data_IF_216187179781
#
_entry.id   IF_216187179781
#
_cell.length_a   1.000
_cell.length_b   1.000
_cell.length_c   1.000
_cell.angle_alpha   90.00
_cell.angle_beta   90.00
_cell.angle_gamma   90.00
#
_symmetry.space_group_name_H-M   'P 1'
#
loop_
_entity.id
_entity.type
_entity.pdbx_description
1 polymer ?
#
# COMPACT_ATOMS: atom_id res chain seq x y z
N UNK A 1 -5.26 -13.44 -4.61
CA UNK A 1 -4.95 -12.34 -4.76
C UNK A 1 -5.62 -10.98 -4.66
N UNK A 2 -6.32 -11.07 -5.61
CA UNK A 2 -7.31 -10.01 -6.17
C UNK A 2 -8.67 -9.91 -4.25
N UNK A 3 -9.08 -11.33 -3.92
CA UNK A 3 -9.36 -11.10 -3.00
C UNK A 3 -9.21 -9.92 -1.45
N UNK A 4 -7.58 -10.12 -1.46
CA UNK A 4 -6.88 -9.95 -0.40
C UNK A 4 -6.85 -7.73 -0.76
N UNK A 5 -6.85 -7.74 -2.38
CA UNK A 5 -6.74 -6.36 -2.53
C UNK A 5 -8.02 -5.61 -2.57
N UNK A 6 -8.73 -6.08 -2.65
CA UNK A 6 -10.55 -5.81 -2.64
C UNK A 6 -10.45 -5.69 -1.39
N UNK A 7 -10.04 -6.23 -0.58
CA UNK A 7 -10.36 -5.80 0.84
C UNK A 7 -9.23 -4.89 2.00
N UNK A 8 -8.07 -4.62 1.09
CA UNK A 8 -7.83 -3.56 1.48
C UNK A 8 -7.95 -2.39 0.68
N UNK A 9 -8.52 -2.60 -0.41
CA UNK A 9 -9.36 -1.15 -1.23
C UNK A 9 -10.56 -0.64 -0.31
N UNK A 10 -10.81 -2.15 -0.08
CA UNK A 10 -12.80 -1.72 0.81
C UNK A 10 -12.56 -1.19 2.46
N UNK A 11 -10.91 -1.12 3.39
CA UNK A 11 -10.82 -0.77 4.53
C UNK A 11 -10.75 1.15 4.12
N UNK A 12 -10.01 1.36 2.84
CA UNK A 12 -10.51 2.83 2.58
C UNK A 12 -11.91 3.32 2.33
N UNK A 13 -12.43 2.34 2.34
CA UNK A 13 -14.00 3.25 2.19
C UNK A 13 -14.68 3.25 3.35
N UNK A 14 -14.59 1.96 4.13
CA UNK A 14 -15.07 1.53 5.56
C UNK A 14 -14.01 1.78 6.76
N UNK A 15 -13.63 2.85 6.94
CA UNK A 15 -12.69 2.91 7.97
C UNK A 15 -12.96 2.59 9.57
N UNK A 16 -12.31 1.85 10.10
CA UNK A 16 -11.71 1.41 11.43
C UNK A 16 -11.05 1.65 12.48
N UNK A 17 -10.72 1.74 13.44
CA UNK A 17 -9.96 1.60 14.29
C UNK A 17 -9.44 1.19 14.51
N UNK A 18 -8.99 -0.14 14.37
CA UNK A 18 -7.91 -1.32 13.82
C UNK A 18 -8.32 -2.50 13.21
N UNK A 19 -7.00 -2.65 12.61
CA UNK A 19 -6.94 -3.64 11.89
C UNK A 19 -7.91 -4.92 12.32
N UNK A 20 -8.17 -5.40 13.17
CA UNK A 20 -8.92 -6.37 13.81
C UNK A 20 -10.48 -5.99 13.83
N UNK A 21 -10.82 -4.73 13.95
CA UNK A 21 -11.80 -3.97 13.84
C UNK A 21 -12.84 -4.53 12.77
N UNK A 22 -12.91 -4.98 12.14
CA UNK A 22 -12.91 -5.47 10.26
C UNK A 22 -13.48 -7.10 10.26
N UNK A 23 -13.17 -7.55 11.53
CA UNK A 23 -13.48 -9.11 11.84
C UNK A 23 -14.71 -9.02 12.87
N UNK A 24 -14.64 -8.39 13.48
CA UNK A 24 -15.74 -8.01 14.54
C UNK A 24 -17.46 -8.56 14.21
N UNK A 25 -17.91 -9.73 14.76
CA UNK A 25 -19.12 -10.32 14.00
C UNK A 25 -20.38 -9.63 14.77
N UNK A 26 -20.51 -8.82 16.14
CA UNK A 26 -21.34 -8.79 16.53
C UNK A 26 -21.41 -7.02 17.60
N UNK A 27 -22.24 -6.27 17.38
CA UNK A 27 -22.78 -5.26 18.21
C UNK A 27 -23.01 -4.21 16.76
N UNK A 28 -23.03 -2.66 17.38
CA UNK A 28 -23.19 -1.42 15.91
C UNK A 28 -22.10 -1.81 15.21
N UNK A 29 -20.89 -2.41 15.02
CA UNK A 29 -19.45 -1.81 14.80
C UNK A 29 -19.39 -2.58 13.75
N UNK A 30 -20.20 -3.99 13.60
CA UNK A 30 -19.86 -5.13 13.04
C UNK A 30 -20.20 -4.68 11.35
N UNK A 31 -19.23 -5.62 10.45
CA UNK A 31 -19.34 -5.29 9.06
C UNK A 31 -19.06 -6.74 8.51
N UNK A 32 -20.36 -7.23 8.56
CA UNK A 32 -20.20 -8.87 8.30
C UNK A 32 -19.53 -9.36 6.94
N UNK A 33 -19.37 -7.98 5.72
CA UNK A 33 -18.85 -8.15 4.69
C UNK A 33 -16.97 -8.83 4.66
N UNK A 34 -16.10 -8.23 5.27
CA UNK A 34 -15.22 -8.52 5.69
C UNK A 34 -14.88 -10.42 6.25
N UNK A 35 -15.97 -10.28 7.10
CA UNK A 35 -14.94 -11.68 7.95
C UNK A 35 -15.55 -12.90 7.16
N UNK A 36 -17.16 -12.24 5.72
CA UNK A 36 -17.73 -13.25 4.95
C UNK A 36 -16.65 -13.96 4.13
N UNK A 37 -15.86 -12.73 3.71
CA UNK A 37 -14.81 -12.90 2.35
C UNK A 37 -13.68 -13.36 2.61
N UNK A 38 -13.26 -12.79 3.74
CA UNK A 38 -11.57 -14.24 4.03
C UNK A 38 -11.72 -13.87 5.88
N UNK A 39 -11.08 -15.12 5.97
CA UNK A 39 -11.14 -15.21 7.51
C UNK A 39 -9.53 -14.39 7.92
N UNK A 40 -9.92 -13.67 8.91
CA UNK A 40 -9.00 -13.07 9.82
C UNK A 40 -7.86 -13.20 9.81
N UNK A 41 -7.25 -14.83 10.08
CA UNK A 41 -6.18 -15.13 10.16
C UNK A 41 -5.64 -15.07 9.09
N UNK A 42 -6.35 -15.15 7.88
CA UNK A 42 -5.92 -15.60 6.39
C UNK A 42 -5.62 -14.41 6.02
N UNK A 43 -6.31 -13.46 6.39
CA UNK A 43 -5.88 -11.78 5.88
C UNK A 43 -4.63 -11.50 6.49
N UNK A 44 -4.37 -11.28 8.03
CA UNK A 44 -3.08 -11.09 8.65
C UNK A 44 -1.69 -12.13 7.88
N UNK A 45 -2.19 -13.25 7.76
CA UNK A 45 -0.91 -14.47 6.87
C UNK A 45 -0.66 -13.94 5.65
N UNK A 46 -1.39 -13.35 4.97
CA UNK A 46 -1.14 -12.85 3.41
C UNK A 46 -0.24 -11.84 3.62
N UNK A 47 -1.12 -10.63 4.90
CA UNK A 47 -0.13 -9.28 4.74
C UNK A 47 0.87 -9.63 5.25
N UNK A 48 1.60 -10.51 6.40
CA UNK A 48 2.89 -10.16 6.96
C UNK A 48 3.65 -11.01 5.62
N UNK A 49 3.03 -11.76 4.78
CA UNK A 49 3.97 -12.15 3.76
C UNK A 49 3.84 -11.44 2.20
N UNK A 50 3.12 -10.16 2.19
CA UNK A 50 2.93 -9.46 0.75
C UNK A 50 4.35 -8.94 0.52
N UNK A 51 4.71 -9.43 -0.95
CA UNK A 51 5.69 -9.30 -1.60
C UNK A 51 5.78 -8.72 -3.06
N UNK A 52 5.81 -7.87 -3.59
CA UNK A 52 5.68 -6.95 -5.11
C UNK A 52 7.15 -7.58 -6.06
N UNK A 53 7.95 -7.75 -5.18
CA UNK A 53 9.24 -8.24 -6.03
C UNK A 53 9.66 -9.16 -6.16
N UNK A 54 10.84 -10.13 -6.28
CA UNK A 54 11.57 -11.04 -5.99
C UNK A 54 12.57 -10.43 -5.58
N UNK A 55 13.14 -11.65 -4.77
CA UNK A 55 14.56 -11.69 -4.17
C UNK A 55 15.63 -11.28 -5.43
N UNK A 56 15.57 -12.30 -6.32
CA UNK A 56 16.16 -12.50 -7.68
C UNK A 56 16.34 -10.58 -8.03
N UNK A 57 15.23 -10.16 -7.71
CA UNK A 57 15.28 -8.54 -8.29
C UNK A 57 16.66 -7.71 -7.41
N UNK A 58 16.53 -8.09 -6.38
CA UNK A 58 17.68 -7.32 -5.32
C UNK A 58 19.16 -7.96 -5.23
N UNK A 59 19.42 -9.41 -5.53
CA UNK A 59 20.31 -9.58 -5.66
C UNK A 59 21.42 -9.14 -6.59
N UNK A 60 20.23 -9.13 -7.60
CA UNK A 60 21.09 -8.56 -9.02
C UNK A 60 21.40 -7.09 -9.30
N UNK A 61 21.23 -6.49 -8.44
CA UNK A 61 21.66 -4.98 -8.44
C UNK A 61 23.13 -4.56 -8.04
N UNK A 62 23.90 -3.32 -8.92
CA UNK A 62 24.70 -3.30 -8.58
C UNK A 62 25.07 -2.59 -7.26
N UNK A 63 25.88 -2.81 -6.53
CA UNK A 63 26.07 -2.23 -5.46
C UNK A 63 26.34 -0.55 -5.44
N UNK A 64 26.93 0.00 -6.45
CA UNK A 64 26.98 1.39 -6.39
C UNK A 64 25.76 2.29 -6.77
N UNK A 65 24.68 1.15 -7.12
CA UNK A 65 23.46 2.12 -7.48
C UNK A 65 21.91 1.32 -7.21
N UNK A 66 21.93 0.24 -5.95
CA UNK A 66 20.81 0.04 -5.45
C UNK A 66 19.56 0.77 -5.50
N UNK A 67 18.43 0.58 -6.11
CA UNK A 67 17.44 0.98 -6.23
C UNK A 67 16.56 0.70 -4.73
N UNK A 68 16.52 1.83 -4.12
CA UNK A 68 15.91 2.10 -2.52
C UNK A 68 14.62 1.78 -3.00
N UNK A 69 13.40 1.57 -3.77
CA UNK A 69 12.60 1.07 -3.93
C UNK A 69 12.32 -0.08 -4.46
N UNK A 70 13.15 -0.66 -4.81
CA UNK A 70 12.86 -1.93 -5.30
C UNK A 70 11.98 -2.82 -4.88
N UNK A 71 11.73 -3.08 -3.92
CA UNK A 71 10.87 -3.69 -3.39
C UNK A 71 9.39 -3.48 -3.96
N UNK A 72 8.94 -2.71 -3.89
CA UNK A 72 7.86 -1.57 -4.87
C UNK A 72 7.67 -1.36 -6.05
N UNK A 73 8.98 -1.60 -6.91
CA UNK A 73 9.28 -0.71 -8.13
C UNK A 73 8.52 -1.11 -9.56
N UNK A 74 7.77 -2.89 -9.77
CA UNK A 74 6.57 -3.00 -9.73
C UNK A 74 5.72 -2.45 -10.05
N UNK A 75 4.89 -2.32 -8.79
CA UNK A 75 3.91 -2.27 -8.69
C UNK A 75 3.95 -0.09 -9.14
N UNK A 76 4.90 0.11 -8.93
CA UNK A 76 4.78 1.95 -8.98
C UNK A 76 5.25 2.05 -10.62
N UNK A 77 5.75 1.63 -11.14
CA UNK A 77 6.02 1.39 -12.79
C UNK A 77 5.06 0.86 -13.51
N UNK A 78 3.82 0.03 -12.46
CA UNK A 78 2.62 -0.47 -13.76
C UNK A 78 1.84 0.96 -13.27
N UNK A 79 1.52 1.27 -12.28
CA UNK A 79 0.89 2.37 -12.28
C UNK A 79 1.29 3.40 -12.76
N UNK A 80 2.29 3.96 -12.89
CA UNK A 80 2.95 5.25 -13.76
C UNK A 80 2.79 5.07 -15.11
N UNK A 81 2.79 3.64 -16.13
CA UNK A 81 2.68 3.17 -17.36
C UNK A 81 1.26 3.28 -17.51
N UNK A 82 0.25 2.67 -16.62
CA UNK A 82 -1.01 2.90 -17.04
C UNK A 82 -1.34 4.26 -16.65
N UNK A 83 -1.48 5.18 -15.91
CA UNK A 83 -1.54 6.46 -15.69
C UNK A 83 -1.46 7.15 -16.64
N UNK A 84 -0.38 7.24 -17.27
CA UNK A 84 0.10 7.97 -18.49
C UNK A 84 -0.52 7.52 -19.65
N UNK A 85 -0.63 6.34 -19.76
CA UNK A 85 -2.39 6.06 -21.02
C UNK A 85 -3.21 6.58 -20.65
N UNK A 86 -3.69 6.57 -19.79
CA UNK A 86 -5.22 6.64 -19.85
C UNK A 86 -5.49 8.05 -19.47
N UNK A 87 -4.74 9.17 -19.24
CA UNK A 87 -4.73 10.76 -19.07
C UNK A 87 -3.95 11.26 -19.73
N UNK A 88 -4.18 11.99 -20.59
CA UNK A 88 -2.98 13.25 -20.95
C UNK A 88 -3.55 14.73 -20.05
N UNK A 89 -2.56 15.18 -19.38
CA UNK A 89 -2.80 16.70 -18.95
C UNK A 89 -2.84 17.68 -19.69
N UNK A 90 -3.90 18.62 -19.17
CA UNK A 90 -4.11 19.95 -19.80
C UNK A 90 -3.34 20.92 -19.42
N UNK A 91 -3.01 21.80 -20.00
CA UNK A 91 -2.33 23.47 -19.92
C UNK A 91 -1.56 23.85 -18.93
N UNK A 92 -2.43 23.72 -17.79
CA UNK A 92 -1.92 23.85 -16.25
C UNK A 92 -2.06 22.89 -15.21
N UNK A 93 -1.12 22.78 -14.77
CA UNK A 93 -0.01 22.05 -14.10
C UNK A 93 -0.07 22.45 -12.80
N UNK A 94 -0.23 21.71 -11.42
CA UNK A 94 0.49 21.53 -9.89
C UNK A 94 1.42 21.00 -9.68
N UNK A 95 2.28 20.97 -9.32
CA UNK A 95 3.57 20.07 -9.08
C UNK A 95 4.24 19.96 -7.07
N UNK A 96 3.46 19.53 -6.83
CA UNK A 96 3.90 19.55 -5.11
C UNK A 96 4.02 17.65 -4.67
N UNK A 97 4.47 17.59 -3.33
CA UNK A 97 5.19 16.92 -2.20
C UNK A 97 4.43 16.33 -1.83
N UNK A 98 3.80 14.79 -1.73
CA UNK A 98 2.79 13.91 -0.93
C UNK A 98 4.09 13.31 0.04
N UNK A 99 3.55 13.61 1.06
CA UNK A 99 3.89 12.09 2.46
C UNK A 99 3.16 11.37 2.86
N UNK A 100 4.06 10.19 2.65
CA UNK A 100 2.99 9.13 3.67
C UNK A 100 3.73 8.39 4.88
N UNK A 101 2.88 9.08 6.20
CA UNK A 101 3.66 9.16 7.12
C UNK A 101 3.61 7.49 7.93
N UNK A 102 5.35 7.32 8.35
CA UNK A 102 5.69 6.03 8.46
C UNK A 102 6.76 5.72 9.97
N UNK A 103 6.70 5.10 10.74
CA UNK A 103 7.12 5.57 11.98
C UNK A 103 8.31 4.57 11.83
N UNK A 104 8.25 3.06 10.81
CA UNK A 104 9.36 2.06 10.90
C UNK A 104 10.40 3.02 10.76
N UNK A 105 11.72 1.52 10.06
CA UNK A 105 13.06 2.23 9.99
C UNK A 105 13.02 1.95 8.09
N UNK A 106 13.47 3.17 7.94
CA UNK A 106 13.63 3.85 6.48
C UNK A 106 14.64 4.18 6.38
N UNK A 107 15.61 3.48 5.12
CA UNK A 107 16.52 4.60 4.95
C UNK A 107 16.29 5.82 3.99
N UNK A 108 15.70 6.01 3.28
CA UNK A 108 15.20 7.38 2.74
C UNK A 108 13.52 8.01 3.30
N UNK A 109 13.60 7.87 4.65
CA UNK A 109 12.68 8.68 5.18
C UNK A 109 13.37 10.12 5.45
N UNK A 110 12.32 10.54 5.71
CA UNK A 110 12.82 12.55 5.90
C UNK A 110 11.93 12.71 6.55
N UNK A 111 12.33 13.83 7.75
CA UNK A 111 11.69 14.50 8.45
C UNK A 111 11.18 15.91 7.95
N UNK A 112 9.73 16.11 8.12
CA UNK A 112 9.14 17.52 7.52
C UNK A 112 8.62 18.23 8.26
N UNK A 113 8.86 19.15 9.69
CA UNK A 113 7.37 19.80 10.75
C UNK A 113 6.33 20.40 9.88
N UNK A 114 7.11 20.59 8.88
CA UNK A 114 5.33 21.31 8.21
C UNK A 114 4.23 19.92 7.87
N UNK A 115 4.35 18.89 7.53
CA UNK A 115 3.83 17.87 7.19
C UNK A 115 3.06 17.24 8.47
N UNK A 116 1.41 16.50 8.35
CA UNK A 116 1.10 16.18 9.32
C UNK A 116 1.64 14.68 9.91
N UNK A 117 1.28 13.96 10.70
CA UNK A 117 2.04 12.62 10.85
C UNK A 117 0.21 11.83 10.51
#
# INVERSE_FOLDING_TARGET
MEVFISIVLNMGLVMKTSMAAYWVTGGPTATPWFSKIMLRNRFFAILANFHISSIDDELNQPEDNRDRLFKVRPLLELCLTKFSKVYSPERDLAIDEATCPFKGRLLFKVYNPNKPN
#
